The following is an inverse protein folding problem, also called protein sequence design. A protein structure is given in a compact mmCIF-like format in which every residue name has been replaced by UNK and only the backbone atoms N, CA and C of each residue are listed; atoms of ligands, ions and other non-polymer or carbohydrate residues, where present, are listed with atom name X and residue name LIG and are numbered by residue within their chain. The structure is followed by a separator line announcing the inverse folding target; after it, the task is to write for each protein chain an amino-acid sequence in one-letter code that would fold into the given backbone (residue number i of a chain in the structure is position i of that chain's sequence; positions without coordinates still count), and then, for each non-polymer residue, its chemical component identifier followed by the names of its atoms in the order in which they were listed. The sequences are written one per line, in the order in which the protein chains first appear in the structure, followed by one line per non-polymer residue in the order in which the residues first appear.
data_IF_046409647572
#
_entry.id   IF_046409647572
#
_cell.length_a   1.000
_cell.length_b   1.000
_cell.length_c   1.000
_cell.angle_alpha   90.00
_cell.angle_beta   90.00
_cell.angle_gamma   90.00
#
_symmetry.space_group_name_H-M   'P 1'
#
loop_
_entity.id
_entity.type
_entity.pdbx_description
1 polymer ?
#
# COMPACT_ATOMS: atom_id res chain seq x y z
N UNK A 1 -10.31 -9.13 -48.51
CA UNK A 1 -9.33 -7.88 -47.88
C UNK A 1 -8.44 -8.70 -46.47
N UNK A 2 -6.84 -8.16 -46.36
CA UNK A 2 -6.57 -8.87 -45.23
C UNK A 2 -6.94 -7.98 -43.75
N UNK A 3 -7.39 -8.44 -43.12
CA UNK A 3 -7.61 -8.28 -42.06
C UNK A 3 -6.61 -7.32 -41.13
N UNK A 4 -7.10 -6.43 -40.20
CA UNK A 4 -5.77 -5.81 -39.70
C UNK A 4 -5.53 -6.68 -38.73
N UNK A 5 -4.30 -6.53 -38.63
CA UNK A 5 -3.99 -7.37 -37.32
C UNK A 5 -3.19 -6.58 -35.99
N UNK A 6 -3.86 -7.13 -34.89
CA UNK A 6 -3.52 -6.36 -33.64
C UNK A 6 -2.97 -7.48 -32.74
N UNK A 7 -1.89 -6.78 -31.61
CA UNK A 7 -1.58 -7.44 -30.82
C UNK A 7 -2.04 -6.50 -29.18
N UNK A 8 -2.54 -7.15 -28.94
CA UNK A 8 -3.18 -6.44 -27.37
C UNK A 8 -1.92 -6.41 -25.96
N UNK A 9 -1.75 -5.34 -25.79
CA UNK A 9 -0.58 -5.45 -24.59
C UNK A 9 -1.36 -5.34 -23.26
N UNK A 10 -1.33 -6.21 -22.51
CA UNK A 10 -1.92 -6.26 -20.85
C UNK A 10 -3.07 -7.18 -20.87
N UNK A 11 -2.70 -8.42 -20.36
CA UNK A 11 -3.56 -9.07 -19.72
C UNK A 11 -4.22 -9.37 -18.81
N UNK A 12 -4.85 -7.80 -18.60
CA UNK A 12 -5.56 -7.36 -17.09
C UNK A 12 -6.83 -7.46 -16.96
N UNK A 13 -7.79 -6.65 -16.07
CA UNK A 13 -9.32 -6.29 -15.70
C UNK A 13 -9.80 -6.06 -17.30
N UNK A 14 -9.02 -5.17 -17.73
CA UNK A 14 -9.70 -4.28 -19.03
C UNK A 14 -9.41 -5.15 -20.53
N UNK A 15 -8.95 -6.62 -20.35
CA UNK A 15 -8.48 -6.77 -21.54
C UNK A 15 -9.71 -7.09 -22.55
N UNK A 16 -11.17 -8.02 -21.53
CA UNK A 16 -12.09 -8.46 -22.72
C UNK A 16 -12.79 -7.00 -23.22
N UNK A 17 -12.65 -5.91 -22.47
CA UNK A 17 -13.15 -4.97 -23.00
C UNK A 17 -12.84 -4.34 -24.09
N UNK A 18 -11.27 -4.17 -24.28
CA UNK A 18 -10.91 -3.74 -25.02
C UNK A 18 -10.93 -5.08 -26.21
N UNK A 19 -10.68 -5.93 -26.13
CA UNK A 19 -11.16 -6.77 -27.50
C UNK A 19 -12.51 -7.16 -27.94
N UNK A 20 -13.37 -6.86 -26.82
CA UNK A 20 -14.73 -6.69 -27.34
C UNK A 20 -15.24 -5.51 -27.91
N UNK A 21 -14.15 -4.47 -28.43
CA UNK A 21 -14.54 -3.21 -28.67
C UNK A 21 -13.55 -3.24 -30.63
N UNK A 22 -12.95 -4.77 -30.44
CA UNK A 22 -12.67 -5.02 -32.11
C UNK A 22 -13.35 -5.05 -32.82
N UNK A 23 -13.28 -4.32 -33.88
CA UNK A 23 -14.95 -5.14 -35.00
C UNK A 23 -13.61 -6.04 -35.60
N UNK A 24 -14.05 -7.35 -35.80
CA UNK A 24 -13.52 -8.57 -36.40
C UNK A 24 -14.38 -8.48 -37.37
N UNK A 25 -14.71 -7.97 -38.22
CA UNK A 25 -14.89 -7.89 -39.81
C UNK A 25 -13.85 -7.69 -40.06
N UNK A 26 -13.24 -6.62 -39.68
CA UNK A 26 -12.10 -5.75 -40.90
C UNK A 26 -10.58 -5.75 -39.80
N UNK A 27 -10.62 -6.45 -38.64
CA UNK A 27 -9.29 -6.98 -37.82
C UNK A 27 -9.63 -8.21 -37.14
N UNK A 28 -8.36 -9.00 -36.93
CA UNK A 28 -7.97 -9.64 -35.74
C UNK A 28 -7.17 -9.55 -35.03
N UNK A 29 -6.85 -10.29 -33.72
CA UNK A 29 -6.22 -10.11 -32.72
C UNK A 29 -5.38 -11.66 -32.85
N UNK A 30 -4.05 -11.07 -33.10
CA UNK A 30 -2.86 -12.02 -33.97
C UNK A 30 -2.73 -12.29 -32.16
N UNK A 31 -1.98 -12.09 -31.13
CA UNK A 31 -1.52 -12.21 -29.88
C UNK A 31 -1.59 -11.06 -28.91
N UNK A 32 -1.71 -11.83 -27.74
CA UNK A 32 -1.63 -10.76 -26.32
C UNK A 32 -0.63 -11.16 -25.98
N UNK A 33 -0.09 -9.81 -25.36
CA UNK A 33 1.69 -10.01 -24.32
C UNK A 33 1.09 -8.96 -22.84
N UNK A 34 2.01 -9.48 -22.00
CA UNK A 34 1.42 -9.19 -20.46
C UNK A 34 3.44 -8.75 -20.13
N UNK A 35 3.78 -7.56 -19.86
CA UNK A 35 4.73 -7.88 -18.74
C UNK A 35 5.16 -8.46 -17.70
N UNK A 36 4.15 -9.10 -16.88
CA UNK A 36 3.84 -9.74 -15.77
C UNK A 36 3.93 -10.90 -16.07
N UNK A 37 5.29 -12.05 -15.73
CA UNK A 37 5.71 -13.01 -15.94
C UNK A 37 4.14 -14.13 -15.29
N UNK A 38 3.32 -13.98 -14.43
CA UNK A 38 2.50 -14.76 -13.70
C UNK A 38 1.28 -14.61 -14.91
N UNK A 39 0.88 -14.51 -15.84
CA UNK A 39 0.32 -13.82 -17.02
C UNK A 39 1.02 -14.63 -18.04
N UNK A 40 2.10 -15.08 -18.49
CA UNK A 40 2.75 -15.34 -19.37
C UNK A 40 2.30 -17.29 -19.63
N UNK A 41 1.95 -17.43 -20.92
CA UNK A 41 2.10 -19.04 -20.97
C UNK A 41 0.71 -18.99 -20.61
N UNK A 42 -0.39 -18.42 -20.19
CA UNK A 42 -1.71 -18.81 -19.44
C UNK A 42 -2.49 -18.55 -20.79
N UNK A 43 -3.62 -19.50 -21.38
CA UNK A 43 -4.79 -18.98 -22.41
C UNK A 43 -5.65 -18.25 -21.84
N UNK A 44 -6.21 -17.56 -22.94
CA UNK A 44 -7.13 -16.74 -22.54
C UNK A 44 -8.09 -16.59 -24.08
N UNK A 45 -8.85 -17.06 -23.84
CA UNK A 45 -9.91 -17.16 -24.67
C UNK A 45 -9.46 -17.79 -25.91
N UNK A 46 -8.65 -19.35 -25.80
CA UNK A 46 -7.79 -19.60 -26.75
C UNK A 46 -6.47 -19.04 -27.36
N UNK A 47 -6.34 -17.54 -26.50
CA UNK A 47 -5.43 -16.99 -27.30
C UNK A 47 -3.87 -17.19 -25.85
N UNK A 48 -3.11 -17.35 -26.55
CA UNK A 48 -1.89 -17.18 -25.52
C UNK A 48 -1.49 -16.45 -25.16
N UNK A 49 -0.98 -15.75 -24.21
CA UNK A 49 -0.38 -14.56 -23.59
C UNK A 49 1.17 -14.75 -23.25
N UNK A 50 1.50 -14.12 -24.17
CA UNK A 50 3.02 -13.78 -24.58
C UNK A 50 3.82 -13.07 -23.97
N UNK A 51 5.62 -12.90 -23.53
CA UNK A 51 6.37 -12.35 -23.18
C UNK A 51 6.41 -11.40 -24.39
N UNK A 52 6.82 -9.99 -23.89
CA UNK A 52 6.33 -8.71 -25.16
C UNK A 52 7.65 -8.69 -25.82
N UNK A 53 8.60 -9.80 -25.62
CA UNK A 53 9.44 -9.55 -26.71
C UNK A 53 9.48 -10.24 -28.14
N UNK A 54 8.44 -11.32 -28.05
CA UNK A 54 7.58 -11.78 -28.89
C UNK A 54 7.47 -10.65 -30.15
N UNK A 55 6.66 -9.58 -29.98
CA UNK A 55 6.93 -8.16 -30.90
C UNK A 55 7.34 -8.51 -31.74
N UNK A 56 8.54 -8.34 -31.47
CA UNK A 56 9.92 -8.15 -32.66
C UNK A 56 9.79 -8.98 -33.80
N UNK A 57 9.26 -10.27 -33.29
CA UNK A 57 8.94 -11.60 -34.26
C UNK A 57 7.56 -11.77 -34.88
N UNK A 58 6.38 -11.38 -34.79
CA UNK A 58 5.52 -10.41 -35.22
C UNK A 58 5.21 -9.91 -36.01
N UNK A 59 4.31 -10.29 -37.38
CA UNK A 59 4.21 -9.28 -38.38
C UNK A 59 2.18 -8.68 -38.46
N UNK A 60 2.30 -7.69 -37.50
CA UNK A 60 1.76 -6.93 -37.22
C UNK A 60 1.07 -5.56 -37.28
N UNK A 61 -0.32 -4.92 -37.57
CA UNK A 61 -0.41 -4.07 -38.09
C UNK A 61 -0.02 -2.55 -36.64
N UNK A 62 -1.24 -2.66 -35.65
CA UNK A 62 -0.55 -2.15 -34.41
C UNK A 62 -0.99 -2.79 -33.34
N UNK A 63 -0.57 -2.13 -32.05
CA UNK A 63 -0.12 -2.43 -30.91
C UNK A 63 -1.81 -1.70 -29.89
N UNK A 64 -2.53 -2.42 -29.39
CA UNK A 64 -3.44 -1.74 -28.23
C UNK A 64 -3.21 -2.09 -26.99
N UNK A 65 -2.92 -0.70 -26.29
CA UNK A 65 -2.79 -0.98 -24.74
C UNK A 65 -3.79 -0.90 -24.14
N UNK A 66 -4.05 -2.08 -23.35
CA UNK A 66 -5.13 -1.92 -22.46
C UNK A 66 -5.33 -1.84 -21.03
N UNK A 67 -4.30 -1.61 -20.25
CA UNK A 67 -4.35 -0.64 -19.08
C UNK A 67 -4.66 0.63 -19.08
N UNK A 68 -5.48 1.19 -18.33
CA UNK A 68 -5.65 2.42 -18.06
C UNK A 68 -4.17 3.63 -18.12
N UNK A 69 -3.26 2.53 -17.72
CA UNK A 69 -1.88 3.53 -16.75
C UNK A 69 -0.57 2.56 -18.21
N UNK A 70 -0.22 3.68 -19.30
CA UNK A 70 0.41 3.11 -20.66
C UNK A 70 1.11 3.82 -20.90
N UNK A 71 1.94 4.40 -19.90
CA UNK A 71 3.01 5.61 -20.22
C UNK A 71 4.57 4.46 -20.01
N UNK A 72 4.60 3.84 -18.85
CA UNK A 72 5.99 2.75 -19.22
C UNK A 72 5.90 1.77 -20.17
N UNK A 73 4.29 1.13 -20.48
CA UNK A 73 4.08 0.62 -21.65
C UNK A 73 4.52 1.23 -23.31
N UNK A 74 3.74 1.66 -23.18
CA UNK A 74 4.68 2.83 -23.88
C UNK A 74 6.13 3.04 -24.19
N UNK A 75 6.56 3.07 -23.61
CA UNK A 75 8.24 3.34 -23.55
C UNK A 75 9.16 2.03 -23.86
N UNK A 76 8.57 0.92 -23.42
CA UNK A 76 8.75 -0.55 -23.56
C UNK A 76 8.41 -1.12 -24.74
N UNK A 77 7.35 -0.52 -25.57
CA UNK A 77 6.76 -0.63 -27.17
C UNK A 77 8.57 0.23 -27.72
N UNK A 78 9.03 1.28 -27.28
CA UNK A 78 9.32 1.88 -28.22
C UNK A 78 10.73 1.61 -27.87
N UNK A 79 11.04 0.79 -26.96
CA UNK A 79 12.47 0.04 -26.81
C UNK A 79 12.60 -1.44 -27.63
N UNK A 80 11.49 -2.05 -27.96
CA UNK A 80 11.60 -3.03 -28.51
C UNK A 80 11.25 -2.79 -30.16
N UNK A 81 11.31 -1.36 -30.67
CA UNK A 81 11.11 -1.14 -31.89
C UNK A 81 10.23 -0.79 -32.48
N UNK A 82 9.08 -0.74 -31.81
CA UNK A 82 7.55 -0.33 -32.56
C UNK A 82 7.64 1.41 -32.53
N UNK A 83 7.62 1.64 -33.95
CA UNK A 83 6.76 2.98 -34.20
C UNK A 83 6.25 3.64 -33.33
N UNK A 84 5.82 5.02 -33.25
CA UNK A 84 4.54 4.97 -32.43
C UNK A 84 3.72 5.33 -32.63
N UNK A 85 3.14 5.58 -34.16
CA UNK A 85 1.93 5.57 -34.74
C UNK A 85 1.29 4.23 -34.80
N UNK A 86 1.82 3.11 -34.80
CA UNK A 86 1.44 1.94 -34.45
C UNK A 86 0.88 1.62 -32.57
N UNK A 87 1.27 2.29 -32.33
CA UNK A 87 1.09 2.18 -30.54
C UNK A 87 -0.15 3.30 -30.08
N UNK A 88 -1.66 2.20 -29.94
CA UNK A 88 -3.01 2.61 -29.64
C UNK A 88 -2.96 2.65 -28.06
N UNK A 89 -3.16 3.67 -27.57
CA UNK A 89 -3.54 4.10 -25.93
C UNK A 89 -5.08 3.69 -26.04
N UNK A 90 -5.26 2.86 -25.66
CA UNK A 90 -6.98 2.34 -25.59
C UNK A 90 -8.01 3.38 -24.98
N UNK A 91 -7.20 4.03 -23.67
CA UNK A 91 -8.12 4.56 -23.05
C UNK A 91 -7.51 6.01 -23.49
N UNK A 92 -6.52 6.64 -24.03
CA UNK A 92 -6.17 8.13 -24.18
C UNK A 92 -5.90 7.99 -26.02
N UNK A 93 -6.62 7.86 -26.79
CA UNK A 93 -6.57 7.58 -28.38
C UNK A 93 -7.40 9.06 -28.77
N UNK A 94 -6.33 9.63 -29.58
CA UNK A 94 -7.18 11.15 -30.24
C UNK A 94 -7.79 10.71 -31.94
N UNK A 95 -7.38 9.60 -32.09
CA UNK A 95 -7.64 9.21 -33.45
C UNK A 95 -8.69 8.09 -33.54
N UNK A 96 -9.98 8.43 -34.54
CA UNK A 96 -11.11 7.37 -34.63
C UNK A 96 -10.18 6.16 -35.84
N UNK A 97 -10.08 5.10 -35.22
CA UNK A 97 -10.03 3.55 -35.87
C UNK A 97 -10.80 2.97 -36.00
N UNK A 98 -10.89 2.70 -37.68
CA UNK A 98 -12.29 2.07 -38.20
C UNK A 98 -12.42 0.67 -37.31
N UNK A 99 -11.16 -0.25 -37.39
CA UNK A 99 -11.56 -1.43 -36.63
C UNK A 99 -11.57 -1.13 -34.77
N UNK A 100 -11.72 -0.37 -34.28
CA UNK A 100 -12.54 0.00 -33.26
C UNK A 100 -13.84 1.11 -32.49
N UNK A 101 -14.40 0.02 -31.98
CA UNK A 101 -15.63 0.55 -31.63
C UNK A 101 -15.45 1.29 -30.75
N UNK A 102 -16.67 2.59 -30.62
CA UNK A 102 -16.48 3.04 -29.11
C UNK A 102 -17.56 2.64 -28.18
N UNK A 103 -18.56 2.19 -28.57
CA UNK A 103 -19.48 2.12 -27.56
C UNK A 103 -19.20 1.47 -26.54
N UNK A 104 -18.62 0.27 -26.27
CA UNK A 104 -18.10 0.03 -24.70
C UNK A 104 -16.85 0.62 -24.01
N UNK A 105 -16.08 1.40 -24.87
CA UNK A 105 -15.04 2.39 -24.22
C UNK A 105 -15.57 3.28 -23.56
N UNK A 106 -16.95 3.79 -24.24
CA UNK A 106 -18.15 4.99 -23.48
C UNK A 106 -18.33 4.95 -22.15
N UNK A 107 -19.46 3.41 -22.91
CA UNK A 107 -20.52 3.19 -21.46
C UNK A 107 -19.29 2.45 -20.30
N UNK A 108 -18.04 1.63 -20.29
CA UNK A 108 -17.71 1.80 -19.48
C UNK A 108 -17.21 2.73 -18.56
N UNK A 109 -17.08 4.45 -19.20
CA UNK A 109 -16.53 5.69 -18.82
C UNK A 109 -17.86 5.90 -17.90
N UNK A 110 -18.51 6.11 -18.78
CA UNK A 110 -20.12 6.55 -18.20
C UNK A 110 -20.24 5.62 -16.49
N UNK A 111 -20.26 3.76 -16.54
CA UNK A 111 -20.34 3.25 -15.31
C UNK A 111 -19.14 3.79 -14.53
N UNK A 112 -18.00 4.40 -14.45
CA UNK A 112 -17.39 4.80 -13.44
C UNK A 112 -17.47 5.77 -13.11
N UNK A 113 -17.63 7.00 -13.95
CA UNK A 113 -18.28 8.74 -13.30
C UNK A 113 -19.77 8.14 -12.63
N UNK A 114 -20.73 7.61 -13.21
CA UNK A 114 -21.74 7.30 -12.10
C UNK A 114 -20.93 6.80 -10.95
N UNK A 115 -20.70 5.93 -10.75
CA UNK A 115 -19.48 5.24 -9.88
C UNK A 115 -19.49 6.00 -8.79
N UNK A 116 -18.16 7.08 -9.09
CA UNK A 116 -17.16 8.30 -8.79
C UNK A 116 -18.32 9.20 -7.58
N UNK A 117 -19.84 9.57 -8.57
CA UNK A 117 -20.46 10.59 -8.63
C UNK A 117 -20.98 10.15 -7.89
N UNK A 118 -21.53 8.71 -7.36
CA UNK A 118 -22.35 7.77 -6.36
C UNK A 118 -21.84 8.12 -5.03
N UNK A 119 -20.47 7.37 -4.66
CA UNK A 119 -19.30 7.67 -3.83
C UNK A 119 -19.12 8.77 -3.61
N UNK A 120 -19.40 10.10 -4.08
CA UNK A 120 -18.84 11.38 -3.45
C UNK A 120 -20.43 11.67 -3.20
N UNK A 121 -21.66 11.15 -3.51
CA UNK A 121 -22.95 11.76 -2.83
C UNK A 121 -23.09 10.83 -1.54
N UNK A 122 -22.49 9.54 -1.22
CA UNK A 122 -23.08 8.65 -0.29
C UNK A 122 -22.06 9.48 1.03
N UNK A 123 -20.74 9.66 0.57
CA UNK A 123 -19.81 10.56 1.75
C UNK A 123 -20.33 12.24 2.01
N UNK A 124 -20.55 12.60 0.82
CA UNK A 124 -20.76 13.88 1.11
C UNK A 124 -20.98 14.54 2.42
N UNK A 125 -22.44 14.21 3.21
CA UNK A 125 -22.64 14.60 4.51
C UNK A 125 -21.65 15.00 5.21
N UNK A 126 -20.84 13.88 5.39
CA UNK A 126 -19.54 13.89 6.04
C UNK A 126 -18.11 14.90 5.73
N UNK A 127 -18.12 14.96 4.59
CA UNK A 127 -16.95 15.13 4.36
C UNK A 127 -16.91 16.77 4.32
N UNK A 128 -18.53 17.51 4.23
CA UNK A 128 -19.23 19.15 4.59
C UNK A 128 -19.15 19.01 5.80
N UNK A 129 -19.05 17.95 6.84
CA UNK A 129 -19.21 18.42 8.19
C UNK A 129 -20.45 18.53 8.62
N UNK A 130 -21.69 18.11 8.24
CA UNK A 130 -22.90 18.04 8.72
C UNK A 130 -23.30 17.10 9.57
N UNK A 131 -22.16 15.72 9.63
CA UNK A 131 -22.51 14.35 10.51
C UNK A 131 -21.20 14.35 11.76
N UNK A 132 -21.19 13.98 13.06
CA UNK A 132 -20.31 13.56 13.82
C UNK A 132 -19.38 13.18 13.32
N UNK A 133 -18.04 13.00 13.55
CA UNK A 133 -17.02 12.25 13.45
C UNK A 133 -15.82 12.35 14.19
N UNK A 134 -15.28 11.55 14.43
CA UNK A 134 -14.20 11.32 15.68
C UNK A 134 -12.98 12.37 15.18
N UNK A 135 -12.89 12.70 16.41
CA UNK A 135 -11.46 13.59 16.38
C UNK A 135 -10.43 13.24 16.24
N UNK A 136 -9.96 13.78 15.09
CA UNK A 136 -8.51 13.23 15.27
C UNK A 136 -7.75 14.49 15.35
N UNK A 137 -6.60 14.42 15.64
CA UNK A 137 -5.23 15.43 15.43
C UNK A 137 -4.37 15.33 14.52
N UNK A 138 -3.51 16.52 14.35
CA UNK A 138 -2.98 16.58 12.99
C UNK A 138 -1.56 15.63 12.98
N UNK A 139 -1.00 15.05 12.37
CA UNK A 139 -0.04 13.77 12.04
C UNK A 139 1.25 14.61 12.90
N UNK A 140 1.26 15.70 13.08
CA UNK A 140 2.76 16.82 13.63
C UNK A 140 2.37 16.27 15.02
N UNK A 141 1.20 16.11 15.75
CA UNK A 141 0.80 16.48 16.95
C UNK A 141 1.57 15.45 18.05
N UNK A 142 0.91 14.31 17.16
CA UNK A 142 1.55 12.81 18.08
C UNK A 142 3.09 12.94 18.14
N UNK A 143 3.68 13.37 16.66
CA UNK A 143 5.28 13.47 16.99
C UNK A 143 5.77 14.19 18.19
N UNK A 144 4.84 15.47 18.31
CA UNK A 144 5.47 16.31 19.10
C UNK A 144 5.44 15.81 20.79
N UNK A 145 4.35 15.26 20.71
CA UNK A 145 4.09 14.24 21.78
C UNK A 145 5.28 13.35 22.33
N UNK A 146 5.19 12.09 21.33
CA UNK A 146 6.40 11.61 21.67
C UNK A 146 7.49 11.98 21.55
N UNK A 147 7.72 13.00 21.19
CA UNK A 147 8.91 13.52 21.66
C UNK A 147 9.18 14.59 22.66
N UNK A 148 8.09 14.96 23.56
CA UNK A 148 8.57 15.32 24.65
C UNK A 148 8.11 14.11 26.18
N UNK A 149 7.33 13.88 25.93
CA UNK A 149 6.87 12.48 27.22
C UNK A 149 7.32 10.58 26.54
N UNK A 150 7.63 10.47 25.61
CA UNK A 150 8.13 9.26 25.44
C UNK A 150 7.17 7.74 25.36
N UNK A 151 5.75 8.55 25.17
CA UNK A 151 4.87 8.15 25.03
C UNK A 151 4.95 7.04 23.82
N UNK A 152 4.05 5.88 23.40
CA UNK A 152 3.89 4.44 22.71
C UNK A 152 2.77 5.22 21.33
N UNK A 153 2.71 4.76 20.52
CA UNK A 153 1.77 4.78 19.23
C UNK A 153 1.45 3.19 19.04
N UNK A 154 -0.10 3.43 18.94
CA UNK A 154 -0.84 2.28 18.09
C UNK A 154 -1.54 2.53 17.54
N UNK A 155 -1.60 2.19 15.95
CA UNK A 155 -2.20 2.83 14.69
C UNK A 155 -3.49 1.89 14.34
N UNK A 156 -4.41 2.41 13.70
CA UNK A 156 -6.01 1.74 13.03
C UNK A 156 -5.44 2.35 11.83
N UNK A 157 -5.66 1.54 10.65
CA UNK A 157 -5.34 1.74 9.37
C UNK A 157 -6.95 0.67 9.37
N UNK A 158 -7.39 0.53 7.58
CA UNK A 158 -8.17 0.10 7.36
C UNK A 158 -7.99 -1.63 7.45
N UNK A 159 -6.83 -1.96 7.71
CA UNK A 159 -6.42 -3.31 7.80
C UNK A 159 -7.06 -3.92 8.92
N UNK A 160 -6.01 -3.02 10.44
CA UNK A 160 -7.00 -3.01 11.81
C UNK A 160 -8.28 -3.28 11.81
N UNK A 161 -9.11 -2.25 11.30
CA UNK A 161 -10.25 -2.30 11.84
C UNK A 161 -11.40 -3.57 10.91
N UNK A 162 -10.78 -3.76 9.90
CA UNK A 162 -11.01 -5.20 9.34
C UNK A 162 -10.88 -6.21 9.66
N UNK A 163 -9.47 -6.25 10.61
CA UNK A 163 -9.08 -7.47 11.19
C UNK A 163 -10.45 -7.59 12.74
N UNK A 164 -10.71 -6.82 13.23
CA UNK A 164 -12.01 -6.63 14.26
C UNK A 164 -13.30 -6.89 13.76
N UNK A 165 -13.74 -6.86 12.58
CA UNK A 165 -14.85 -7.26 11.90
C UNK A 165 -14.63 -8.62 11.03
N UNK A 166 -13.31 -9.26 11.53
CA UNK A 166 -13.24 -10.20 10.79
C UNK A 166 -13.72 -10.88 9.40
N UNK A 167 -13.12 -9.97 8.95
CA UNK A 167 -12.94 -9.62 7.41
C UNK A 167 -11.91 -9.56 6.90
N UNK A 168 -11.67 -10.35 6.08
CA UNK A 168 -10.28 -10.24 4.61
C UNK A 168 -9.88 -9.43 4.29
N UNK A 169 -8.39 -8.63 4.46
CA UNK A 169 -7.66 -7.73 3.61
C UNK A 169 -6.63 -7.42 3.76
N UNK A 170 -5.76 -7.41 4.90
CA UNK A 170 -4.50 -7.19 4.05
C UNK A 170 -4.17 -8.42 3.70
N UNK A 171 -3.28 -9.05 2.89
CA UNK A 171 -3.24 -9.86 1.98
C UNK A 171 -1.53 -10.71 2.58
N UNK A 172 -1.24 -10.17 3.90
CA UNK A 172 -0.03 -10.17 4.57
C UNK A 172 -0.43 -10.98 6.13
N UNK A 173 -1.76 -11.03 6.11
CA UNK A 173 -2.72 -11.12 7.94
C UNK A 173 -3.47 -11.63 7.75
N UNK A 174 -4.07 -13.12 8.26
CA UNK A 174 -5.24 -13.41 8.07
C UNK A 174 -6.40 -13.29 9.26
N UNK A 175 -7.14 -13.60 9.44
CA UNK A 175 -8.16 -13.14 10.11
C UNK A 175 -7.82 -14.32 11.36
N UNK A 176 -7.99 -13.40 12.81
CA UNK A 176 -7.53 -14.20 13.82
C UNK A 176 -8.51 -13.66 14.77
N UNK A 177 -9.17 -14.85 15.63
CA UNK A 177 -10.04 -14.04 16.35
C UNK A 177 -9.40 -13.25 17.73
N UNK A 178 -8.29 -14.13 18.05
CA UNK A 178 -7.48 -13.12 19.26
C UNK A 178 -6.60 -12.04 18.64
N UNK A 179 -6.28 -12.02 17.67
CA UNK A 179 -6.17 -10.56 16.95
C UNK A 179 -7.06 -9.68 17.57
N UNK A 180 -8.30 -10.13 16.75
CA UNK A 180 -9.52 -9.16 16.38
C UNK A 180 -9.71 -8.52 18.27
N UNK A 181 -9.86 -9.67 19.36
CA UNK A 181 -9.93 -9.15 20.39
C UNK A 181 -8.62 -8.50 21.14
N UNK A 182 -7.41 -8.62 20.60
CA UNK A 182 -6.29 -7.75 21.11
C UNK A 182 -6.70 -6.08 20.96
N UNK A 183 -7.04 -6.32 18.89
CA UNK A 183 -7.04 -4.96 18.60
C UNK A 183 -8.22 -4.61 19.33
N UNK A 184 -9.10 -4.72 19.49
CA UNK A 184 -10.33 -4.08 20.75
C UNK A 184 -9.85 -3.48 21.78
N UNK A 185 -9.41 -4.23 22.75
CA UNK A 185 -8.90 -3.98 23.62
C UNK A 185 -7.92 -2.88 23.20
N UNK A 186 -6.89 -2.61 22.92
CA UNK A 186 -5.63 -1.71 22.13
C UNK A 186 -7.19 -0.31 21.93
N UNK A 187 -7.79 -0.33 21.20
CA UNK A 187 -8.72 0.63 20.82
C UNK A 187 -9.34 1.21 22.10
N UNK A 188 -10.17 0.34 23.52
CA UNK A 188 -11.05 1.15 23.92
C UNK A 188 -9.64 1.44 25.25
N UNK A 189 -8.13 1.61 25.05
CA UNK A 189 -6.92 1.87 26.05
C UNK A 189 -7.19 3.37 26.57
N UNK A 190 -7.56 3.35 27.49
CA UNK A 190 -7.60 5.10 27.78
C UNK A 190 -5.96 5.50 28.59
N UNK A 191 -4.70 4.47 28.36
CA UNK A 191 -3.61 4.74 28.84
C UNK A 191 -3.10 5.90 28.17
N UNK A 192 -2.41 7.15 28.80
CA UNK A 192 -2.32 8.30 28.73
C UNK A 192 -0.40 8.56 28.01
N UNK A 193 0.33 7.43 28.71
CA UNK A 193 1.77 6.59 27.94
C UNK A 193 1.26 5.88 26.69
N UNK A 194 0.04 5.86 26.05
CA UNK A 194 -0.41 5.09 24.34
C UNK A 194 -1.32 6.11 23.85
N UNK A 195 -0.28 6.36 23.05
CA UNK A 195 -1.54 7.40 21.74
C UNK A 195 -2.56 6.13 20.79
N UNK A 196 -2.93 6.17 20.56
CA UNK A 196 -4.38 5.86 19.69
C UNK A 196 -4.36 6.46 18.23
N UNK A 197 -4.30 6.06 17.27
CA UNK A 197 -4.14 6.91 16.21
C UNK A 197 -4.94 5.90 14.87
N UNK A 198 -5.83 6.65 14.35
CA UNK A 198 -6.57 6.38 13.43
C UNK A 198 -6.57 6.69 12.46
N UNK A 199 -7.20 5.90 10.68
CA UNK A 199 -6.73 6.41 9.73
C UNK A 199 -7.83 8.17 9.69
N UNK A 200 -7.43 9.05 9.30
CA UNK A 200 -8.05 10.30 8.83
C UNK A 200 -9.24 10.07 7.52
N UNK A 201 -9.96 9.48 7.63
CA UNK A 201 -10.92 9.15 6.63
C UNK A 201 -12.22 9.01 6.69
N UNK A 202 -12.92 9.86 7.68
CA UNK A 202 -14.26 9.88 8.57
C UNK A 202 -15.01 11.75 8.33
N UNK A 203 -14.45 12.49 7.64
CA UNK A 203 -14.69 14.30 7.77
C UNK A 203 -14.11 14.24 6.19
N UNK A 204 -13.34 15.27 6.33
CA UNK A 204 -12.99 16.46 4.79
C UNK A 204 -11.92 15.50 4.15
N UNK A 205 -12.58 14.90 2.66
CA UNK A 205 -10.99 14.21 1.84
C UNK A 205 -10.27 15.33 1.27
N UNK A 206 -10.63 16.59 1.56
CA UNK A 206 -10.25 18.06 0.48
C UNK A 206 -8.27 17.71 0.52
N UNK A 207 -8.01 17.38 1.45
CA UNK A 207 -6.56 17.16 1.56
C UNK A 207 -6.11 15.80 0.41
N UNK A 208 -6.62 14.82 0.55
CA UNK A 208 -6.25 14.18 -0.03
C UNK A 208 -6.21 14.19 -1.80
N UNK A 209 -5.42 13.64 -2.40
CA UNK A 209 -5.47 13.24 -3.86
C UNK A 209 -6.77 12.59 -4.54
N UNK A 210 -7.55 12.89 -5.56
CA UNK A 210 -8.85 12.21 -6.10
C UNK A 210 -8.53 10.49 -6.15
N UNK A 211 -7.69 10.18 -6.34
CA UNK A 211 -7.21 8.68 -6.55
C UNK A 211 -7.29 7.76 -4.93
N UNK A 212 -7.03 9.16 -3.44
CA UNK A 212 -7.03 8.91 -2.69
C UNK A 212 -8.43 8.34 -1.94
N UNK A 213 -8.97 9.94 -2.67
CA UNK A 213 -9.81 10.20 -1.55
C UNK A 213 -11.32 9.07 -2.32
N UNK A 214 -11.21 8.94 -3.61
CA UNK A 214 -11.86 7.93 -3.83
C UNK A 214 -11.68 6.24 -3.18
N UNK A 215 -10.59 6.20 -3.13
CA UNK A 215 -10.20 5.19 -2.26
C UNK A 215 -11.00 4.48 -0.75
N UNK A 216 -10.86 6.32 -0.24
CA UNK A 216 -11.60 6.07 1.18
C UNK A 216 -12.64 5.95 0.72
N UNK A 217 -13.43 6.84 0.19
CA UNK A 217 -15.28 6.87 0.05
C UNK A 217 -15.70 5.32 -0.50
N UNK A 218 -14.67 4.52 -1.07
CA UNK A 218 -14.81 3.42 -1.76
C UNK A 218 -14.71 2.26 0.07
N UNK A 219 -14.25 2.56 0.74
CA UNK A 219 -13.58 1.92 1.81
C UNK A 219 -14.43 2.34 3.01
N UNK A 220 -15.28 3.12 3.04
CA UNK A 220 -16.16 3.83 3.96
C UNK A 220 -17.19 4.18 3.08
N UNK A 221 -18.10 3.04 2.75
CA UNK A 221 -19.31 2.50 2.30
C UNK A 221 -20.35 2.44 3.12
N UNK A 222 -21.83 2.76 3.61
CA UNK A 222 -22.80 3.01 4.52
C UNK A 222 -22.35 1.53 5.64
N UNK A 223 -22.16 0.28 5.73
CA UNK A 223 -21.63 -0.76 6.37
C UNK A 223 -20.14 -0.70 7.02
N UNK A 224 -18.96 -0.40 6.51
CA UNK A 224 -17.81 -0.17 7.20
C UNK A 224 -17.98 1.26 8.03
N UNK A 225 -18.46 2.35 7.56
CA UNK A 225 -18.58 3.49 8.32
C UNK A 225 -19.84 3.21 9.85
N UNK A 226 -20.62 2.94 9.59
CA UNK A 226 -21.69 2.45 10.44
C UNK A 226 -20.61 1.07 11.81
N UNK A 227 -19.90 0.71 10.94
CA UNK A 227 -19.21 -0.72 11.70
C UNK A 227 -18.01 0.29 12.58
N UNK A 228 -17.24 1.23 11.97
CA UNK A 228 -16.62 2.11 12.43
C UNK A 228 -16.91 3.16 13.25
N UNK A 229 -17.82 3.44 13.39
CA UNK A 229 -18.72 4.50 14.52
C UNK A 229 -19.27 4.04 15.26
N UNK A 230 -19.43 2.58 15.35
CA UNK A 230 -19.88 2.27 16.64
C UNK A 230 -18.73 1.47 17.35
N UNK A 231 -17.55 1.52 17.17
CA UNK A 231 -16.41 1.42 17.59
C UNK A 231 -15.85 2.63 18.29
N UNK A 232 -15.77 3.41 17.77
CA UNK A 232 -15.04 4.88 18.21
C UNK A 232 -15.60 5.35 19.43
N UNK A 233 -14.91 6.05 19.94
CA UNK A 233 -16.10 7.24 20.78
C UNK A 233 -15.84 8.88 20.43
N UNK A 234 -16.50 9.47 20.37
CA UNK A 234 -16.79 10.63 19.85
C UNK A 234 -16.41 11.88 20.87
N UNK A 235 -16.18 11.09 21.93
CA UNK A 235 -15.89 12.18 23.05
C UNK A 235 -14.04 11.82 23.17
N UNK A 236 -13.49 11.06 22.47
CA UNK A 236 -12.39 10.79 22.03
C UNK A 236 -11.37 11.84 21.82
N UNK A 237 -10.25 12.24 21.57
CA UNK A 237 -9.27 12.63 20.78
C UNK A 237 -8.46 11.73 20.35
N UNK A 238 -8.31 11.28 19.09
CA UNK A 238 -6.88 10.52 18.33
C UNK A 238 -6.06 11.07 17.75
N UNK A 239 -5.16 10.69 17.22
CA UNK A 239 -4.15 11.42 16.69
C UNK A 239 -4.37 10.35 14.86
N UNK A 240 -3.45 11.33 13.75
CA UNK A 240 -3.77 10.34 12.77
C UNK A 240 -2.15 9.36 12.26
N UNK A 241 -3.56 7.97 12.22
CA UNK A 241 -2.42 6.99 11.58
C UNK A 241 -1.69 7.15 10.56
N UNK A 242 -1.76 8.46 9.62
CA UNK A 242 -0.94 8.38 8.51
C UNK A 242 -0.06 9.18 8.44
N UNK A 243 0.15 9.68 9.87
CA UNK A 243 1.09 10.26 10.30
C UNK A 243 2.48 9.09 9.82
N UNK A 244 2.46 7.97 9.30
CA UNK A 244 3.50 7.01 8.39
C UNK A 244 2.77 7.07 6.91
N UNK A 245 2.00 7.64 7.26
CA UNK A 245 1.56 7.99 5.15
C UNK A 245 2.15 9.39 4.94
N UNK A 246 2.59 9.96 5.02
CA UNK A 246 2.73 11.81 4.84
C UNK A 246 3.08 12.14 3.18
N UNK A 247 2.99 11.29 2.45
CA UNK A 247 3.76 11.76 1.56
C UNK A 247 2.39 11.50 -0.09
N UNK A 248 2.59 10.22 -0.27
CA UNK A 248 1.57 9.94 -1.21
C UNK A 248 0.12 10.31 -1.81
N UNK A 249 -0.49 10.44 -0.89
CA UNK A 249 -1.54 10.26 -0.49
C UNK A 249 -2.51 11.88 -0.64
N UNK A 250 -1.49 12.55 -0.19
CA UNK A 250 -1.61 14.70 -0.22
C UNK A 250 -1.57 15.05 -1.08
N UNK A 251 -2.73 16.13 -1.58
CA UNK A 251 -2.27 16.67 -2.77
C UNK A 251 -1.08 18.04 -2.60
N UNK A 252 -1.28 18.56 -1.32
CA UNK A 252 -0.38 19.53 -0.76
C UNK A 252 0.18 18.70 -0.06
N UNK A 253 2.26 18.31 -0.75
CA UNK A 253 3.02 17.99 -0.15
C UNK A 253 4.27 18.86 0.82
N UNK A 254 3.60 19.63 1.02
CA UNK A 254 4.93 21.08 2.08
C UNK A 254 4.84 20.40 3.91
N UNK A 255 3.95 19.73 3.68
CA UNK A 255 3.85 19.18 5.61
C UNK A 255 4.52 17.89 5.58
N UNK A 256 5.21 17.17 4.64
CA UNK A 256 5.33 15.99 4.77
C UNK A 256 6.82 15.87 4.90
N UNK A 257 7.50 17.31 5.13
CA UNK A 257 8.76 17.95 5.05
C UNK A 257 9.35 18.03 6.16
N UNK A 258 8.15 18.74 7.62
CA UNK A 258 8.49 18.51 8.19
C UNK A 258 7.58 17.52 9.33
N UNK A 259 6.93 16.43 8.96
CA UNK A 259 6.56 15.21 9.55
C UNK A 259 8.29 13.60 9.49
N UNK A 260 8.48 14.02 8.26
CA UNK A 260 9.68 13.16 8.06
C UNK A 260 11.18 13.63 9.19
N UNK A 261 11.03 15.26 9.20
CA UNK A 261 12.25 15.91 10.25
C UNK A 261 11.47 15.47 11.48
N UNK A 262 10.43 15.69 11.75
CA UNK A 262 10.18 15.11 13.35
C UNK A 262 10.04 13.76 13.57
N UNK A 263 10.02 12.69 12.72
CA UNK A 263 10.54 11.56 12.30
C UNK A 263 11.96 11.10 13.16
N UNK A 264 12.83 11.74 12.15
CA UNK A 264 14.02 11.79 12.05
C UNK A 264 14.50 12.16 13.99
N UNK A 265 14.13 13.16 14.30
CA UNK A 265 14.27 13.61 15.37
C UNK A 265 13.96 12.57 16.95
N UNK A 266 12.93 11.86 16.59
CA UNK A 266 12.57 10.83 16.92
C UNK A 266 13.63 9.54 17.51
N UNK A 267 14.50 9.54 16.41
CA UNK A 267 15.28 8.07 16.22
C UNK A 267 16.69 9.16 16.55
N UNK A 268 16.69 10.56 16.31
CA UNK A 268 18.12 11.18 17.20
C UNK A 268 18.73 10.67 18.27
N UNK A 269 20.02 10.62 18.43
CA UNK A 269 20.53 9.99 19.56
C UNK A 269 19.96 8.94 20.39
N UNK A 270 19.39 7.98 19.87
CA UNK A 270 18.73 6.91 20.54
C UNK A 270 19.52 5.44 19.72
N UNK A 271 19.27 4.77 21.09
CA UNK A 271 18.79 3.07 20.74
C UNK A 271 17.94 2.62 20.34
N UNK A 272 17.56 2.28 18.94
CA UNK A 272 16.62 1.55 18.21
C UNK A 272 16.76 0.13 18.30
N UNK A 273 15.58 -0.69 18.60
CA UNK A 273 15.03 -1.85 18.61
C UNK A 273 14.23 -2.02 17.44
N UNK A 274 14.30 -2.13 16.28
CA UNK A 274 13.58 -2.48 15.45
C UNK A 274 12.73 -4.35 15.13
N UNK A 275 11.78 -3.78 14.86
CA UNK A 275 10.66 -5.59 14.81
C UNK A 275 10.03 -5.32 13.77
N UNK A 276 10.63 -6.23 12.55
CA UNK A 276 9.61 -5.95 11.42
C UNK A 276 10.16 -7.26 10.51
N UNK A 277 9.51 -7.48 9.70
CA UNK A 277 9.21 -8.26 8.96
C UNK A 277 10.36 -8.77 7.80
N UNK A 278 10.74 -9.78 7.35
CA UNK A 278 11.97 -10.31 6.88
C UNK A 278 12.18 -9.56 5.45
N UNK A 279 11.44 -8.81 4.79
CA UNK A 279 11.02 -8.04 4.11
C UNK A 279 11.75 -6.86 3.67
N UNK A 280 10.91 -6.23 4.90
CA UNK A 280 10.89 -4.92 5.08
C UNK A 280 11.84 -4.11 5.29
N UNK A 281 12.84 -4.35 5.87
CA UNK A 281 14.36 -3.41 5.52
C UNK A 281 14.19 -2.05 6.00
N UNK A 282 13.61 -1.68 7.13
CA UNK A 282 13.18 -0.50 7.46
C UNK A 282 14.70 0.72 7.34
N UNK A 283 14.31 1.59 6.74
CA UNK A 283 15.83 2.39 6.79
C UNK A 283 16.80 2.06 6.00
N UNK A 284 16.43 0.62 5.13
CA UNK A 284 18.37 0.21 3.83
C UNK A 284 18.36 1.52 2.95
N UNK A 285 19.58 1.57 2.73
CA UNK A 285 19.21 2.48 1.65
C UNK A 285 19.41 3.67 1.60
N UNK A 286 18.71 4.21 2.79
CA UNK A 286 18.29 5.68 2.68
C UNK A 286 18.64 6.56 4.34
N UNK A 287 18.72 7.41 4.55
CA UNK A 287 18.82 8.30 5.81
C UNK A 287 18.08 8.71 6.66
N UNK A 288 16.84 7.99 6.73
CA UNK A 288 15.57 8.30 7.86
C UNK A 288 16.34 7.25 8.77
N UNK A 289 17.24 6.81 9.58
CA UNK A 289 17.82 6.10 10.83
C UNK A 289 19.28 6.40 10.66
N UNK A 290 19.80 7.96 9.82
CA UNK A 290 21.27 8.16 10.07
C UNK A 290 21.46 8.74 11.26
N UNK A 291 20.61 9.36 12.02
CA UNK A 291 20.83 9.84 13.54
C UNK A 291 20.76 9.18 14.42
N UNK A 292 20.26 7.94 14.45
CA UNK A 292 20.54 7.15 15.54
C UNK A 292 21.57 6.39 15.75
N UNK A 293 21.61 6.22 17.96
CA UNK A 293 22.52 5.81 18.11
C UNK A 293 23.52 4.29 18.07
N UNK A 294 22.34 3.57 17.91
CA UNK A 294 22.61 2.47 17.54
C UNK A 294 21.67 1.58 16.82
N UNK A 295 21.24 0.32 15.68
CA UNK A 295 20.30 -0.19 15.33
C UNK A 295 20.07 -1.62 15.99
N UNK A 296 19.11 -2.32 16.00
CA UNK A 296 18.91 -3.67 16.52
C UNK A 296 18.07 -4.32 15.82
N UNK A 297 18.00 -5.50 15.68
CA UNK A 297 16.64 -5.78 14.22
C UNK A 297 16.33 -7.10 15.42
N UNK A 298 15.24 -7.38 15.22
CA UNK A 298 14.41 -8.84 15.63
C UNK A 298 13.58 -8.90 14.53
N UNK A 299 13.95 -9.69 13.38
CA UNK A 299 13.17 -10.22 12.19
C UNK A 299 12.59 -11.57 12.54
N UNK A 300 11.10 -10.76 12.07
CA UNK A 300 9.75 -11.98 12.03
C UNK A 300 9.06 -12.23 10.92
N UNK A 301 8.51 -13.35 10.71
CA UNK A 301 7.72 -13.25 9.51
C UNK A 301 6.98 -11.96 8.82
N UNK A 302 7.26 -12.15 7.37
CA UNK A 302 6.76 -11.17 6.34
C UNK A 302 5.05 -11.50 6.15
N UNK A 303 4.41 -12.89 6.64
CA UNK A 303 2.95 -12.46 6.84
C UNK A 303 2.70 -13.59 7.62
N UNK A 304 1.72 -13.35 8.35
CA UNK A 304 0.60 -13.95 9.56
C UNK A 304 1.95 -13.87 10.72
N UNK A 305 2.28 -12.65 11.00
CA UNK A 305 2.84 -12.53 12.26
C UNK A 305 2.94 -12.98 13.41
N UNK A 306 1.41 -12.65 13.54
CA UNK A 306 0.19 -13.04 14.75
C UNK A 306 0.44 -14.34 15.00
N UNK A 307 0.70 -15.18 14.41
CA UNK A 307 0.60 -16.80 14.67
C UNK A 307 1.61 -16.95 15.67
N UNK A 308 2.64 -16.45 15.46
CA UNK A 308 3.73 -16.64 16.61
C UNK A 308 4.25 -15.19 17.07
N UNK A 309 2.76 -14.85 17.70
CA UNK A 309 2.83 -13.58 18.41
C UNK A 309 3.34 -13.41 19.68
N UNK A 310 3.56 -14.40 20.56
CA UNK A 310 3.95 -14.85 21.97
C UNK A 310 5.87 -15.26 21.92
N UNK A 311 5.96 -15.60 20.82
CA UNK A 311 7.63 -15.42 20.87
C UNK A 311 7.83 -14.67 20.06
N UNK A 312 7.34 -13.56 19.38
CA UNK A 312 7.46 -12.05 19.25
C UNK A 312 8.07 -11.30 20.11
N UNK A 313 6.58 -11.37 21.27
CA UNK A 313 6.44 -10.19 22.43
C UNK A 313 7.82 -10.90 23.15
N UNK A 314 8.03 -12.20 23.57
CA UNK A 314 9.35 -12.70 24.54
C UNK A 314 10.29 -12.63 24.03
N UNK A 315 10.41 -12.23 22.75
CA UNK A 315 12.31 -12.08 21.89
C UNK A 315 12.43 -10.55 22.54
N UNK A 316 11.03 -9.49 21.83
CA UNK A 316 11.42 -8.11 22.06
C UNK A 316 11.57 -7.96 23.48
N UNK A 317 11.40 -9.01 24.49
CA UNK A 317 11.37 -8.58 25.88
C UNK A 317 12.92 -8.89 26.02
N UNK A 318 13.09 -10.10 25.63
CA UNK A 318 14.76 -10.04 25.68
C UNK A 318 15.63 -9.81 25.62
N UNK A 319 15.48 -8.95 24.45
CA UNK A 319 16.46 -7.65 24.08
C UNK A 319 16.32 -6.16 23.58
N UNK A 320 15.08 -5.69 24.15
CA UNK A 320 14.64 -4.54 24.83
C UNK A 320 15.99 -4.13 26.10
N UNK A 321 16.53 -2.61 25.94
CA UNK A 321 17.15 -2.18 26.81
C UNK A 321 16.57 -1.08 27.48
N UNK A 322 16.53 -0.90 28.69
CA UNK A 322 16.08 0.22 28.96
C UNK A 322 16.60 2.00 28.33
N UNK A 323 15.59 2.46 28.28
CA UNK A 323 15.73 3.59 26.64
C UNK A 323 15.76 3.51 25.42
N UNK A 324 16.00 2.09 25.23
CA UNK A 324 15.74 2.00 24.33
C UNK A 324 13.98 2.42 23.46
N UNK A 325 13.73 2.73 22.21
CA UNK A 325 12.83 2.37 21.22
C UNK A 325 12.65 0.90 20.58
N UNK A 326 11.64 1.24 21.14
CA UNK A 326 11.02 -0.24 19.99
C UNK A 326 9.88 0.20 18.82
N UNK A 327 10.83 0.22 17.52
CA UNK A 327 10.08 0.40 16.30
C UNK A 327 9.44 -0.70 15.74
N UNK A 328 8.60 -0.72 15.51
CA UNK A 328 7.35 -1.83 15.11
C UNK A 328 6.81 -1.98 13.65
N UNK A 329 7.39 -2.90 12.32
CA UNK A 329 6.78 -2.39 11.61
C UNK A 329 5.94 -4.12 10.71
N UNK A 330 4.80 -4.91 11.05
CA UNK A 330 4.32 -5.69 11.43
C UNK A 330 2.87 -5.59 10.72
N UNK A 331 2.45 -5.07 10.24
CA UNK A 331 0.70 -5.01 10.28
C UNK A 331 0.31 -4.84 11.46
N UNK A 332 -1.21 -5.69 11.16
CA UNK A 332 -1.71 -5.76 12.35
C UNK A 332 -1.15 -6.03 13.77
N UNK A 333 -0.36 -6.70 13.71
CA UNK A 333 0.74 -7.49 14.77
C UNK A 333 1.39 -6.30 15.26
N UNK A 334 2.01 -5.29 14.75
CA UNK A 334 2.71 -4.23 15.28
C UNK A 334 1.70 -3.00 15.97
N UNK A 335 0.66 -3.18 15.70
CA UNK A 335 -0.75 -2.11 17.02
C UNK A 335 -0.60 -3.08 18.07
N UNK A 336 -0.89 -4.08 18.34
CA UNK A 336 -0.79 -4.87 19.34
C UNK A 336 0.31 -5.04 20.23
N UNK A 337 1.64 -5.73 19.09
CA UNK A 337 2.85 -5.60 20.18
C UNK A 337 3.13 -4.37 20.39
N UNK A 338 2.80 -3.04 20.26
CA UNK A 338 2.93 -1.60 20.50
C UNK A 338 2.37 -1.30 21.87
N UNK A 339 1.19 -2.11 21.82
CA UNK A 339 0.59 -1.76 23.23
C UNK A 339 0.71 -2.51 24.08
N UNK A 340 1.07 -3.64 24.00
CA UNK A 340 1.93 -4.81 25.26
C UNK A 340 3.42 -4.59 25.52
N UNK A 341 4.04 -3.89 24.49
CA UNK A 341 5.28 -3.51 25.09
C UNK A 341 5.65 -2.12 25.79
N UNK A 342 4.21 -1.41 25.68
CA UNK A 342 4.72 -0.31 26.21
C UNK A 342 3.51 -0.57 27.71
N UNK A 343 2.99 -1.19 27.63
CA UNK A 343 2.33 -2.02 28.93
C UNK A 343 3.08 -2.65 30.15
N UNK A 344 4.87 -3.65 29.25
CA UNK A 344 5.77 -3.32 29.90
C UNK A 344 6.82 -2.34 30.73
N UNK A 345 6.54 -1.04 30.22
CA UNK A 345 7.25 0.25 30.36
C UNK A 345 8.25 0.57 29.60
N UNK A 346 8.38 -0.18 28.10
CA UNK A 346 9.13 0.35 26.89
C UNK A 346 8.47 1.65 26.13
N UNK A 347 9.08 2.80 25.60
CA UNK A 347 8.36 2.88 24.73
C UNK A 347 8.79 2.23 23.58
N UNK A 348 7.29 1.85 22.49
CA UNK A 348 6.97 1.02 21.52
C UNK A 348 5.85 1.84 20.37
N UNK A 349 6.53 2.07 19.01
CA UNK A 349 6.12 2.92 17.93
C UNK A 349 5.49 1.97 17.19
N UNK A 350 4.68 1.94 16.70
CA UNK A 350 4.13 1.28 15.18
C UNK A 350 4.43 2.85 14.11
N UNK A 351 5.46 1.90 13.30
CA UNK A 351 6.24 2.94 12.94
C UNK A 351 5.44 2.39 11.19
N UNK A 352 4.31 1.67 10.76
CA UNK A 352 4.07 1.41 9.48
C UNK A 352 4.85 1.34 8.62
N UNK A 353 4.65 2.26 7.65
CA UNK A 353 4.72 2.28 6.08
C UNK A 353 5.73 3.41 5.79
N UNK A 354 6.54 3.78 7.05
CA UNK A 354 7.21 5.35 6.79
C UNK A 354 8.72 5.35 6.05
N UNK A 355 8.96 4.34 5.95
CA UNK A 355 10.39 3.95 5.43
C UNK A 355 9.72 3.93 3.76
N UNK A 356 9.01 3.29 3.27
CA UNK A 356 8.28 3.53 1.86
C UNK A 356 7.80 5.24 1.82
N UNK A 357 7.16 5.52 2.77
CA UNK A 357 6.47 7.33 2.22
C UNK A 357 7.84 7.97 1.86
N UNK A 358 8.94 7.61 3.04
CA UNK A 358 10.10 8.26 2.94
C UNK A 358 10.95 8.02 1.63
N UNK A 359 11.26 6.58 1.23
CA UNK A 359 11.92 5.97 -0.14
C UNK A 359 11.15 6.80 -1.32
N UNK A 360 9.94 6.79 -1.10
CA UNK A 360 8.92 7.64 -2.49
C UNK A 360 9.28 9.16 -2.47
N UNK A 361 9.24 9.92 -1.13
CA UNK A 361 9.51 11.16 -1.25
C UNK A 361 11.16 11.25 -1.79
N UNK A 362 11.90 10.78 -0.95
CA UNK A 362 13.32 11.10 -1.88
C UNK A 362 13.35 10.99 -3.73
N UNK A 363 12.52 10.22 -3.91
CA UNK A 363 12.41 10.16 -5.47
C UNK A 363 11.98 10.75 -5.86
N UNK A 364 10.90 12.04 -5.62
CA UNK A 364 9.92 12.55 -6.13
C UNK A 364 8.47 11.87 -6.61
N UNK A 365 8.54 10.63 -6.17
CA UNK A 365 7.55 9.99 -6.66
C UNK A 365 6.24 10.23 -6.90
N UNK A 366 5.78 10.16 -8.02
CA UNK A 366 3.66 10.85 -8.09
C UNK A 366 3.40 9.24 -7.84
N UNK A 367 3.50 8.45 -7.76
CA UNK A 367 2.70 6.73 -7.16
C UNK A 367 3.78 5.68 -6.39
N UNK A 368 2.64 5.08 -5.88
CA UNK A 368 3.69 3.77 -5.26
C UNK A 368 4.44 3.00 -6.48
N UNK A 369 5.65 3.01 -6.39
CA UNK A 369 6.71 2.31 -7.07
C UNK A 369 7.20 1.04 -6.51
N UNK A 370 7.70 0.38 -6.73
CA UNK A 370 8.53 -0.80 -6.38
C UNK A 370 9.86 -0.22 -5.81
N UNK A 371 10.09 -0.32 -4.38
CA UNK A 371 11.50 -0.02 -3.96
C UNK A 371 12.49 -1.08 -4.29
N UNK A 372 13.80 -0.69 -4.86
CA UNK A 372 15.08 -1.86 -4.51
C UNK A 372 15.04 -2.35 -3.22
N UNK A 373 15.30 -3.57 -3.33
CA UNK A 373 15.79 -4.30 -2.37
C UNK A 373 14.81 -4.11 -1.19
N UNK A 374 13.41 -3.18 -1.31
CA UNK A 374 12.75 -3.38 0.22
C UNK A 374 11.11 -4.50 -0.22
N UNK A 375 10.54 -4.82 0.88
CA UNK A 375 8.78 -5.00 0.54
C UNK A 375 7.92 -3.63 0.49
N UNK A 376 6.89 -3.47 -0.88
CA UNK A 376 6.68 -2.49 -1.03
C UNK A 376 4.54 -3.15 -1.06
N UNK A 377 3.82 -3.37 -0.05
CA UNK A 377 3.03 -3.77 0.62
C UNK A 377 2.16 -3.57 -0.89
N UNK A 378 1.55 -2.52 -1.64
CA UNK A 378 0.87 -2.25 -2.08
C UNK A 378 0.95 -2.34 -4.07
N UNK A 379 2.40 -2.68 -3.85
CA UNK A 379 3.16 -2.86 -5.51
C UNK A 379 2.96 -4.17 -5.15
N UNK A 380 1.71 -5.07 -5.91
CA UNK A 380 2.16 -6.73 -6.02
C UNK A 380 3.91 -7.13 -6.83
N UNK A 381 4.20 -6.62 -7.85
CA UNK A 381 5.77 -7.11 -7.72
C UNK A 381 6.74 -6.87 -6.88
N UNK A 382 6.51 -5.43 -6.25
CA UNK A 382 7.35 -5.05 -5.20
C UNK A 382 7.66 -5.76 -3.77
N UNK A 383 6.18 -6.53 -3.56
CA UNK A 383 5.77 -7.42 -2.08
C UNK A 383 6.89 -8.26 -1.53
N UNK A 384 7.89 -9.15 -2.85
CA UNK A 384 8.44 -9.81 -2.35
C UNK A 384 10.27 -9.37 -3.16
N UNK A 385 11.40 -8.54 -2.60
CA UNK A 385 12.10 -7.49 -3.23
C UNK A 385 13.83 -8.71 -3.71
N UNK A 386 13.87 -8.45 -4.29
CA UNK A 386 15.45 -9.37 -4.81
C UNK A 386 16.14 -9.15 -3.46
N UNK A 387 17.19 -9.90 -3.68
CA UNK A 387 18.46 -9.45 -2.59
C UNK A 387 19.13 -9.25 -3.83
N UNK A 388 19.03 -8.11 -4.36
CA UNK A 388 20.47 -7.41 -5.51
C UNK A 388 20.89 -6.30 -4.88
N UNK A 389 21.06 -5.99 -3.45
CA UNK A 389 21.78 -4.79 -2.61
C UNK A 389 22.87 -5.12 -1.65
N UNK A 390 23.53 -4.26 -0.92
CA UNK A 390 24.66 -4.94 -0.04
C UNK A 390 23.49 -4.36 1.31
N UNK A 391 23.57 -5.88 2.26
CA UNK A 391 23.46 -5.95 3.30
C UNK A 391 23.58 -6.55 4.03
N UNK A 392 25.12 -6.33 4.19
CA UNK A 392 26.25 -6.38 5.38
C UNK A 392 26.13 -5.87 6.40
N UNK A 393 25.87 -4.73 6.63
CA UNK A 393 25.35 -3.55 7.68
C UNK A 393 23.91 -4.14 8.41
N UNK A 394 23.26 -4.02 7.34
CA UNK A 394 21.55 -4.68 8.00
C UNK A 394 21.96 -6.21 8.82
N UNK A 395 22.55 -7.09 8.48
CA UNK A 395 22.66 -8.33 8.82
C UNK A 395 23.61 -8.64 10.06
N UNK A 396 24.46 -7.43 10.19
CA UNK A 396 25.13 -7.14 11.81
C UNK A 396 24.45 -6.27 12.73
N UNK A 397 23.19 -5.79 11.98
CA UNK A 397 21.77 -5.49 12.89
C UNK A 397 21.19 -6.17 13.52
N UNK A 398 20.58 -7.14 13.33
CA UNK A 398 20.07 -8.10 13.41
C UNK A 398 20.72 -9.19 14.32
N UNK A 399 19.83 -9.21 15.46
CA UNK A 399 20.15 -9.78 16.93
C UNK A 399 19.48 -10.94 17.46
N UNK A 400 18.37 -10.89 16.57
CA UNK A 400 17.31 -12.05 16.47
C UNK A 400 16.85 -12.10 15.46
N UNK A 401 15.82 -13.91 15.47
CA UNK A 401 14.65 -14.06 14.15
C UNK A 401 13.98 -15.06 14.62
N UNK A 402 12.63 -14.56 14.62
CA UNK A 402 11.33 -15.46 15.14
C UNK A 402 10.65 -16.04 13.87
N UNK A 403 11.23 -17.24 13.66
CA UNK A 403 10.49 -18.05 12.32
C UNK A 403 8.58 -17.75 12.64
N UNK A 404 8.42 -17.92 11.65
CA UNK A 404 6.89 -18.69 11.70
C UNK A 404 6.67 -19.83 11.02
N UNK A 405 5.80 -20.91 11.05
CA UNK A 405 5.01 -21.88 9.90
C UNK A 405 5.56 -21.55 8.57
N UNK A 406 6.26 -22.25 8.54
CA UNK A 406 6.37 -22.56 6.69
C UNK A 406 5.32 -23.02 6.10
N UNK A 407 4.14 -22.17 5.75
CA UNK A 407 3.26 -22.54 4.81
C UNK A 407 3.84 -22.40 3.69
N UNK A 408 4.27 -23.45 3.11
CA UNK A 408 4.77 -23.88 1.50
C UNK A 408 3.32 -23.50 1.14
N UNK A 409 2.97 -22.57 1.00
CA UNK A 409 1.85 -22.25 -0.59
C UNK A 409 2.43 -21.52 -1.18
N UNK A 410 3.39 -21.91 -2.33
CA UNK A 410 2.98 -21.69 -3.56
C UNK A 410 1.65 -20.95 -4.17
N UNK A 411 1.59 -19.75 -4.74
CA UNK A 411 0.49 -19.44 -5.42
C UNK A 411 1.13 -18.01 -6.25
#
# INVERSE_FOLDING_TARGET
MNKIRLVIWGAGKNLQLVYDSVDFNIAQTIGIVDSNIDKQNVQWNEITVYNPTIIQKLDYDYIIISPFRYEEIVKECQRLGVEAERIISFWNNKNQYIFLKDYPKENYLLKRENEILRLKLENNRFELGLEPTPIIQEPCEVLKKMLLDKSSLCRFGDGEFEMIRMNERPWFQQIDEKLSKKLMQVLDSNDEKINIAIADLYGSLSRYTEDAALGMRRYMDLETRKAHMQLLSFSRVYFDAYVTRPYLIYQDKKACEDIFRLWKEIFKGRHLLIVEGINSRFGVNNDLLSNALSIRRILCPARNAFRVYESIKETVLNNVRKDDVVLITLGPTATVLAYDIAREGYQAIDIGQIDNEYDWYLRNAERQIPIRGKCVAEAANGRIPKDDIDLSQYRKECVATVEGEITHRNC
#
